data_IF_791041264164
#
_entry.id   IF_791041264164
#
_cell.length_a   1.000
_cell.length_b   1.000
_cell.length_c   1.000
_cell.angle_alpha   90.00
_cell.angle_beta   90.00
_cell.angle_gamma   90.00
#
_symmetry.space_group_name_H-M   'P 1'
#
loop_
_entity.id
_entity.type
_entity.pdbx_description
1 polymer ?
#
# COMPACT_ATOMS: atom_id res chain seq x y z
N UNK A 1 -0.78 -2.11 9.39
CA UNK A 1 -0.46 -3.60 9.16
C UNK A 1 0.83 -3.68 8.99
N UNK A 2 1.40 -4.56 9.59
CA UNK A 2 3.07 -4.65 9.19
C UNK A 2 3.05 -6.53 9.21
N UNK A 3 3.71 -6.55 8.00
CA UNK A 3 3.65 -7.82 7.68
C UNK A 3 2.31 -8.77 7.05
N UNK A 4 2.15 -10.04 7.46
CA UNK A 4 0.70 -10.59 7.16
C UNK A 4 -0.42 -10.74 8.17
N UNK A 5 0.01 -10.36 9.32
CA UNK A 5 -0.70 -10.87 10.72
C UNK A 5 -0.68 -9.62 11.36
N UNK A 6 0.10 -8.63 11.14
CA UNK A 6 0.39 -7.57 12.68
C UNK A 6 -0.35 -6.45 12.18
N UNK A 7 -1.64 -6.09 13.31
CA UNK A 7 -2.21 -4.63 13.16
C UNK A 7 -2.21 -3.69 13.91
N UNK A 8 -1.88 -2.69 13.93
CA UNK A 8 -2.32 -1.44 15.04
C UNK A 8 -3.40 -0.57 14.52
N UNK A 9 -4.44 -0.30 14.80
CA UNK A 9 -5.22 -0.02 15.26
C UNK A 9 -5.42 1.60 15.06
N UNK A 10 -6.06 2.96 14.64
CA UNK A 10 -5.97 4.23 14.65
C UNK A 10 -5.85 4.55 16.31
N UNK A 11 -6.33 4.08 17.16
CA UNK A 11 -6.07 4.34 18.09
C UNK A 11 -4.73 3.72 19.24
N UNK A 12 -3.74 3.16 18.07
CA UNK A 12 -3.06 2.31 19.17
C UNK A 12 -3.12 0.37 19.60
N UNK A 13 -3.64 0.47 19.26
CA UNK A 13 -3.71 -1.01 20.01
C UNK A 13 -4.06 -1.51 18.86
N UNK A 14 -2.54 -2.78 19.78
CA UNK A 14 -1.79 -3.91 18.66
C UNK A 14 -2.62 -5.74 18.89
N UNK A 15 -2.22 -5.91 17.88
CA UNK A 15 -2.90 -7.44 17.98
C UNK A 15 -2.27 -8.26 16.56
N UNK A 16 -2.72 -9.11 16.98
CA UNK A 16 -2.03 -10.31 15.36
C UNK A 16 -3.38 -11.33 15.36
N UNK A 17 -3.59 -11.33 13.78
CA UNK A 17 -4.65 -12.05 13.02
C UNK A 17 -4.74 -12.98 11.75
N UNK A 18 -4.35 -13.81 11.93
CA UNK A 18 -4.44 -14.70 10.78
C UNK A 18 -5.16 -15.09 9.67
N UNK A 19 -6.13 -14.38 9.40
CA UNK A 19 -7.22 -15.01 9.02
C UNK A 19 -6.89 -14.84 7.53
N UNK A 20 -7.30 -15.11 6.50
CA UNK A 20 -7.09 -16.09 4.99
C UNK A 20 -8.21 -15.25 3.98
N UNK A 21 -9.33 -14.37 4.74
CA UNK A 21 -10.42 -14.63 3.95
C UNK A 21 -10.17 -12.72 3.44
N UNK A 22 -11.42 -11.93 2.80
CA UNK A 22 -11.01 -10.45 2.41
C UNK A 22 -11.54 -9.87 4.16
N UNK A 23 -11.00 -8.78 4.81
CA UNK A 23 -11.98 -8.11 5.48
C UNK A 23 -11.46 -6.73 5.24
N UNK A 24 -12.63 -5.63 5.98
CA UNK A 24 -12.59 -4.67 6.23
C UNK A 24 -11.44 -4.25 7.26
N UNK A 25 -10.26 -3.11 6.84
CA UNK A 25 -9.84 -2.68 7.59
C UNK A 25 -9.99 -1.09 8.33
N UNK A 26 -10.79 -0.40 7.10
CA UNK A 26 -11.47 0.29 8.09
C UNK A 26 -12.43 1.11 6.56
N UNK A 27 -13.64 1.40 7.64
CA UNK A 27 -14.58 2.18 6.39
C UNK A 27 -15.63 3.18 7.41
N UNK A 28 -16.11 4.47 6.79
CA UNK A 28 -17.22 4.95 7.09
C UNK A 28 -18.33 4.22 8.03
N UNK A 29 -19.01 4.72 9.14
CA UNK A 29 -19.77 3.67 9.59
C UNK A 29 -21.10 4.41 10.13
N UNK A 30 -20.97 5.70 10.20
CA UNK A 30 -21.94 6.51 10.35
C UNK A 30 -22.04 7.20 9.19
N UNK A 31 -23.81 7.46 9.59
CA UNK A 31 -24.85 8.41 8.76
C UNK A 31 -24.48 9.75 8.44
N UNK A 32 -22.79 9.79 8.75
CA UNK A 32 -22.70 11.68 8.70
C UNK A 32 -23.11 12.19 7.49
N UNK A 33 -23.67 13.07 6.76
CA UNK A 33 -23.42 13.86 5.44
C UNK A 33 -23.27 14.76 5.39
N UNK A 34 -21.64 15.05 6.41
CA UNK A 34 -20.12 16.08 6.01
C UNK A 34 -19.36 15.02 5.96
N UNK A 35 -19.27 13.78 5.78
CA UNK A 35 -17.74 13.12 5.77
C UNK A 35 -18.36 12.25 4.60
N UNK A 36 -17.15 12.33 3.19
CA UNK A 36 -16.72 11.68 2.11
C UNK A 36 -16.84 10.08 2.64
N UNK A 37 -17.38 9.06 1.79
CA UNK A 37 -17.86 7.71 2.14
C UNK A 37 -16.44 7.24 1.49
N UNK A 38 -16.11 6.06 2.39
CA UNK A 38 -14.79 5.32 1.96
C UNK A 38 -14.54 4.27 2.40
N UNK A 39 -14.17 2.89 2.06
CA UNK A 39 -13.61 1.71 2.75
C UNK A 39 -12.49 1.92 2.40
N UNK A 40 -11.89 0.47 2.92
CA UNK A 40 -10.44 -0.15 3.05
C UNK A 40 -10.52 -1.44 3.24
N UNK A 41 -10.09 -2.75 2.59
CA UNK A 41 -10.70 -3.67 2.45
C UNK A 41 -9.14 -4.80 2.22
N UNK A 42 -8.51 -5.41 3.26
CA UNK A 42 -7.59 -6.32 2.55
C UNK A 42 -7.79 -7.68 2.32
N UNK A 43 -7.46 -8.02 1.37
CA UNK A 43 -7.57 -9.71 0.76
C UNK A 43 -6.41 -10.42 1.21
N UNK A 44 -6.68 -11.97 1.67
CA UNK A 44 -5.46 -12.46 1.99
C UNK A 44 -6.18 -13.92 1.25
N UNK A 45 -4.77 -14.25 1.10
CA UNK A 45 -4.88 -15.89 0.98
C UNK A 45 -4.20 -16.62 1.26
N UNK A 46 -3.92 -18.40 1.53
CA UNK A 46 -3.40 -18.88 2.22
C UNK A 46 -1.97 -18.91 1.47
N UNK A 47 -0.99 -19.11 2.81
CA UNK A 47 0.18 -20.09 2.03
C UNK A 47 0.04 -21.04 1.56
N UNK A 48 1.52 -21.56 0.48
CA UNK A 48 1.44 -22.82 0.27
C UNK A 48 1.39 -23.95 1.13
N UNK A 49 1.72 -23.45 2.31
CA UNK A 49 2.04 -24.66 3.34
C UNK A 49 0.72 -24.41 4.51
N UNK A 50 -0.23 -23.29 4.03
CA UNK A 50 -1.35 -23.26 5.19
C UNK A 50 -1.04 -22.68 6.85
N UNK A 51 0.12 -22.13 7.03
CA UNK A 51 0.63 -21.69 7.91
C UNK A 51 0.47 -20.41 8.72
N UNK A 52 0.53 -19.50 7.24
CA UNK A 52 0.27 -18.22 7.58
C UNK A 52 -0.81 -17.50 6.08
N UNK A 53 -1.01 -16.57 6.37
CA UNK A 53 -2.23 -15.82 5.73
C UNK A 53 -1.09 -14.67 4.71
N UNK A 54 -1.30 -14.18 3.89
CA UNK A 54 -0.38 -13.72 2.98
C UNK A 54 -1.56 -12.22 2.20
N UNK A 55 -0.94 -11.04 2.31
CA UNK A 55 -1.87 -9.87 1.48
C UNK A 55 -1.72 -10.54 -0.24
N UNK A 56 -2.78 -10.71 -0.29
CA UNK A 56 -2.93 -11.06 -2.17
C UNK A 56 -3.68 -9.41 -2.33
N UNK A 57 -4.74 -9.11 -2.40
CA UNK A 57 -4.87 -7.52 -2.24
C UNK A 57 -5.39 -6.62 -1.63
N UNK A 58 -5.50 -4.91 -1.72
CA UNK A 58 -5.74 -3.88 -0.96
C UNK A 58 -6.38 -3.29 -1.64
N UNK A 59 -7.61 -2.75 -1.54
CA UNK A 59 -8.88 -2.55 -2.46
C UNK A 59 -9.30 -1.07 -1.66
N UNK A 60 -9.05 -0.14 -2.21
CA UNK A 60 -9.75 1.14 -1.60
C UNK A 60 -10.76 1.67 -2.45
N UNK A 61 -11.76 1.72 -1.56
CA UNK A 61 -13.38 1.98 -2.28
C UNK A 61 -13.41 3.59 -1.92
N UNK A 62 -13.65 4.43 -2.58
CA UNK A 62 -14.05 5.72 -2.84
C UNK A 62 -14.66 6.49 -3.70
N UNK A 63 -15.50 7.49 -3.51
CA UNK A 63 -16.39 8.47 -4.30
C UNK A 63 -16.57 6.96 -6.03
N UNK A 64 -17.10 6.32 -5.77
CA UNK A 64 -17.48 5.21 -6.77
C UNK A 64 -16.22 4.82 -7.46
N UNK A 65 -14.99 4.78 -7.50
CA UNK A 65 -13.44 3.90 -7.50
C UNK A 65 -14.05 2.70 -6.68
N UNK A 66 -12.90 1.93 -7.15
CA UNK A 66 -12.54 0.70 -6.39
C UNK A 66 -10.85 0.77 -6.93
N UNK A 67 -10.01 1.04 -6.03
CA UNK A 67 -8.72 0.95 -6.68
C UNK A 67 -8.13 -0.14 -5.99
N UNK A 68 -7.87 -1.34 -6.67
CA UNK A 68 -7.05 -2.12 -6.01
C UNK A 68 -5.28 -1.87 -6.74
N UNK A 69 -4.82 -2.48 -5.18
CA UNK A 69 -3.17 -2.50 -5.01
C UNK A 69 -2.99 -4.49 -5.56
N UNK A 70 -1.93 -4.72 -5.66
CA UNK A 70 -2.23 -6.37 -5.73
C UNK A 70 -0.65 -6.38 -4.87
N UNK A 71 -0.40 -7.78 -4.03
CA UNK A 71 1.29 -7.70 -4.12
C UNK A 71 1.74 -8.08 -5.13
N UNK A 72 3.16 -7.53 -4.74
CA UNK A 72 4.34 -7.64 -6.15
C UNK A 72 4.05 -7.16 -7.62
N UNK A 73 2.74 -6.86 -7.76
CA UNK A 73 2.43 -6.05 -9.16
C UNK A 73 3.12 -4.40 -8.44
N UNK A 74 4.40 -4.22 -9.42
CA UNK A 74 4.39 -2.72 -8.49
C UNK A 74 4.27 -1.49 -9.98
N UNK A 75 3.78 -0.42 -9.05
CA UNK A 75 3.73 0.80 -10.01
C UNK A 75 2.57 1.03 -10.87
N UNK A 76 1.91 -0.17 -11.07
CA UNK A 76 0.66 0.12 -11.52
C UNK A 76 -1.39 -0.21 -10.30
N UNK A 77 -1.76 0.05 -10.72
CA UNK A 77 -3.42 0.11 -9.59
C UNK A 77 -4.48 -0.60 -11.05
N UNK A 78 -5.44 -1.51 -10.40
CA UNK A 78 -6.51 -1.91 -10.92
C UNK A 78 -7.63 -0.75 -10.73
N UNK A 79 -8.08 -0.15 -11.25
CA UNK A 79 -9.37 0.86 -10.95
C UNK A 79 -10.74 0.45 -11.76
N UNK A 80 -11.92 -0.06 -10.80
CA UNK A 80 -12.97 -0.98 -11.44
C UNK A 80 -12.59 -1.63 -12.47
N UNK A 81 -11.62 -2.64 -12.19
CA UNK A 81 -11.14 -4.15 -13.15
C UNK A 81 -9.93 -3.84 -14.48
N UNK A 82 -10.25 -2.44 -14.55
CA UNK A 82 -8.83 -1.66 -15.61
C UNK A 82 -7.62 -1.61 -15.11
N UNK A 83 -6.56 -1.60 -15.70
CA UNK A 83 -4.81 -1.09 -15.03
C UNK A 83 -4.70 -0.19 -15.45
N UNK A 84 -3.76 0.50 -14.73
CA UNK A 84 -3.44 2.11 -15.06
C UNK A 84 -2.13 2.20 -14.19
N UNK A 85 -1.20 2.75 -15.32
CA UNK A 85 0.65 2.92 -14.62
C UNK A 85 0.15 4.22 -14.01
N UNK A 86 0.80 3.90 -12.92
CA UNK A 86 1.65 5.61 -11.92
C UNK A 86 2.11 6.26 -12.68
N UNK A 87 1.93 7.52 -12.18
CA UNK A 87 0.73 8.41 -11.58
C UNK A 87 -0.56 8.41 -12.66
N UNK A 88 -1.52 8.14 -11.33
CA UNK A 88 -2.57 8.61 -11.52
C UNK A 88 -4.00 9.62 -11.08
N UNK A 89 -4.28 10.32 -11.84
CA UNK A 89 -5.19 10.95 -11.55
C UNK A 89 -6.94 10.61 -11.38
N UNK A 90 -8.03 10.72 -10.96
CA UNK A 90 -9.05 9.99 -11.08
C UNK A 90 -10.03 11.20 -10.53
N UNK A 91 -11.29 11.31 -11.15
CA UNK A 91 -12.24 12.57 -10.82
C UNK A 91 -11.93 13.74 -10.73
N UNK A 92 -11.22 14.27 -11.72
CA UNK A 92 -10.70 15.43 -12.24
C UNK A 92 -9.64 15.76 -10.87
N UNK A 93 -8.81 14.82 -10.61
CA UNK A 93 -7.51 14.75 -9.47
C UNK A 93 -8.20 14.65 -8.27
N UNK A 94 -9.33 14.52 -7.40
CA UNK A 94 -9.94 14.69 -6.17
C UNK A 94 -8.77 13.03 -5.89
N UNK A 95 -8.88 12.33 -6.55
CA UNK A 95 -8.05 11.37 -5.88
C UNK A 95 -7.06 10.43 -7.16
N UNK A 96 -6.12 10.96 -6.11
CA UNK A 96 -4.75 10.60 -6.48
C UNK A 96 -3.74 9.63 -6.17
N UNK A 97 -3.35 8.78 -7.25
CA UNK A 97 -2.18 7.46 -6.62
C UNK A 97 -0.69 7.71 -7.32
N UNK A 98 0.20 7.53 -6.65
CA UNK A 98 1.62 8.07 -7.25
C UNK A 98 2.32 6.87 -6.27
N UNK A 99 3.50 6.92 -7.32
CA UNK A 99 4.57 6.38 -6.99
C UNK A 99 5.17 7.03 -5.41
N UNK A 100 5.41 7.00 -4.29
CA UNK A 100 6.49 7.93 -3.26
C UNK A 100 7.33 7.13 -2.84
N UNK A 101 8.92 7.07 -3.06
CA UNK A 101 9.50 6.15 -2.87
C UNK A 101 9.19 4.39 -3.18
N UNK A 102 9.23 3.51 -2.43
CA UNK A 102 8.94 1.80 -2.42
C UNK A 102 7.06 1.89 -2.40
N UNK A 103 6.46 3.03 -2.20
CA UNK A 103 5.38 2.83 -1.56
C UNK A 103 4.40 3.40 -3.23
N UNK A 104 2.92 2.75 -3.11
CA UNK A 104 1.32 3.08 -3.76
C UNK A 104 1.31 4.08 -2.74
N UNK A 105 1.19 5.32 -3.18
CA UNK A 105 0.20 6.53 -2.24
C UNK A 105 -0.61 6.68 -2.96
N UNK A 106 -2.06 6.63 -2.25
CA UNK A 106 -3.22 7.18 -2.22
C UNK A 106 -3.65 8.34 -1.63
N UNK A 107 -4.25 9.38 -2.17
CA UNK A 107 -4.58 10.89 -1.74
C UNK A 107 -5.82 11.19 -1.65
N UNK A 108 -6.90 11.55 -1.08
CA UNK A 108 -7.84 12.11 -1.97
C UNK A 108 -7.71 13.52 -1.12
N UNK A 109 -8.68 14.61 -2.05
CA UNK A 109 -8.97 15.84 -1.63
C UNK A 109 -9.53 15.58 0.04
N UNK A 110 -10.43 14.86 0.19
CA UNK A 110 -10.82 15.24 1.83
C UNK A 110 -10.03 14.55 3.28
N UNK A 111 -8.72 14.30 2.59
CA UNK A 111 -7.71 13.98 3.10
C UNK A 111 -7.20 12.47 3.83
N UNK A 112 -8.16 11.62 2.90
CA UNK A 112 -8.08 10.31 3.17
C UNK A 112 -6.21 9.92 2.72
N UNK A 113 -5.58 9.11 2.89
CA UNK A 113 -4.19 8.48 2.55
C UNK A 113 -4.33 7.14 2.77
N UNK A 114 -3.75 6.41 1.79
CA UNK A 114 -3.08 5.02 1.83
C UNK A 114 -1.92 4.96 1.08
N UNK A 115 -1.22 4.11 2.27
CA UNK A 115 0.08 3.91 1.61
C UNK A 115 0.29 2.24 1.69
N UNK A 116 0.70 1.52 0.40
CA UNK A 116 1.07 0.12 0.74
C UNK A 116 2.72 -0.30 -0.48
N UNK A 117 3.59 -0.76 0.23
CA UNK A 117 4.85 -1.08 -0.40
C UNK A 117 4.33 -2.17 -1.09
N UNK A 118 3.62 -2.83 -1.71
CA UNK A 118 2.69 -3.63 -2.35
C UNK A 118 3.67 -5.08 -2.03
N UNK A 119 3.82 -5.30 -0.86
CA UNK A 119 4.15 -6.48 -0.21
C UNK A 119 4.36 -6.49 1.11
N UNK A 120 4.58 -5.60 2.24
CA UNK A 120 4.53 -6.14 3.65
C UNK A 120 3.74 -5.16 4.78
N UNK A 121 4.02 -4.22 4.69
CA UNK A 121 3.42 -2.91 5.05
C UNK A 121 2.71 -2.04 4.34
N UNK A 122 1.16 -1.70 4.94
CA UNK A 122 0.13 -0.94 4.46
C UNK A 122 -0.13 0.02 5.63
N UNK A 123 -0.35 1.33 5.51
CA UNK A 123 -1.54 2.19 6.42
C UNK A 123 -1.96 2.93 5.95
N UNK A 124 -3.16 2.90 6.69
CA UNK A 124 -3.73 3.81 6.66
C UNK A 124 -3.93 5.46 7.33
N UNK A 125 -4.54 6.54 6.90
CA UNK A 125 -4.27 7.52 7.56
C UNK A 125 -6.02 8.56 7.68
N UNK A 126 -6.64 8.23 8.79
CA UNK A 126 -7.85 8.93 8.12
C UNK A 126 -7.73 9.86 9.15
N UNK A 127 -8.80 11.40 8.10
CA UNK A 127 -8.44 12.77 9.23
C UNK A 127 -9.65 12.68 10.46
N UNK A 128 -8.99 13.67 10.79
CA UNK A 128 -8.90 13.75 12.65
C UNK A 128 -10.62 14.27 12.49
N UNK A 129 -11.13 14.71 11.62
CA UNK A 129 -12.99 14.93 11.34
C UNK A 129 -13.81 13.38 11.39
N UNK A 130 -13.22 12.42 11.28
CA UNK A 130 -13.35 11.29 10.74
C UNK A 130 -13.77 10.54 12.50
N UNK A 131 -12.65 11.21 13.47
CA UNK A 131 -12.78 10.27 14.94
C UNK A 131 -14.64 10.29 15.30
N UNK A 132 -14.43 8.64 15.57
CA UNK A 132 -15.53 8.11 16.47
C UNK A 132 -16.60 7.73 14.91
N UNK A 133 -16.19 7.97 13.98
CA UNK A 133 -17.18 7.57 12.60
C UNK A 133 -16.87 6.38 12.03
N UNK A 134 -15.65 6.05 12.05
CA UNK A 134 -15.20 4.85 11.30
C UNK A 134 -15.27 3.52 12.46
N UNK A 135 -14.97 2.35 11.39
CA UNK A 135 -15.33 1.27 12.09
C UNK A 135 -14.34 -0.23 11.55
N UNK A 136 -13.68 -1.16 11.63
CA UNK A 136 -13.36 -2.05 11.27
C UNK A 136 -12.36 -2.66 11.98
N UNK A 137 -11.21 -3.65 11.28
CA UNK A 137 -10.37 -3.97 12.20
C UNK A 137 -9.43 -2.72 12.84
N UNK A 138 -9.14 -1.42 12.03
CA UNK A 138 -8.46 -0.20 12.38
C UNK A 138 -9.33 0.45 13.72
N UNK A 139 -10.34 -0.29 14.59
CA UNK A 139 -10.91 0.25 15.15
C UNK A 139 -11.56 1.22 15.05
N UNK A 140 -12.32 1.92 16.02
CA UNK A 140 -13.27 2.98 15.67
C UNK A 140 -12.69 4.76 15.79
N UNK A 141 -11.15 4.72 15.87
CA UNK A 141 -10.65 5.91 16.12
C UNK A 141 -11.85 6.99 16.88
N UNK A 142 -11.64 6.78 18.18
CA UNK A 142 -12.19 7.79 19.63
C UNK A 142 -10.93 8.19 20.32
N UNK A 143 -9.64 7.57 20.00
CA UNK A 143 -8.32 8.01 21.40
C UNK A 143 -8.45 6.72 22.68
N UNK A 144 -9.41 5.95 22.49
CA UNK A 144 -9.40 4.90 23.58
C UNK A 144 -9.41 3.37 22.94
N UNK A 145 -8.20 2.71 23.02
CA UNK A 145 -7.05 1.45 22.17
C UNK A 145 -8.13 0.57 22.96
N UNK A 146 -8.69 0.49 24.26
CA UNK A 146 -9.05 -0.05 25.24
C UNK A 146 -10.81 -0.71 24.65
N UNK A 147 -11.68 0.00 23.83
CA UNK A 147 -12.48 -0.33 22.85
C UNK A 147 -12.41 -0.82 21.67
N UNK A 148 -11.21 -0.88 20.40
CA UNK A 148 -11.28 -1.18 19.30
C UNK A 148 -11.56 -2.22 18.77
N UNK A 149 -11.77 -3.22 19.61
CA UNK A 149 -12.38 -4.47 19.17
C UNK A 149 -13.76 -4.58 19.18
N UNK A 150 -14.81 -3.80 18.74
CA UNK A 150 -16.30 -3.66 18.30
C UNK A 150 -16.23 -4.23 17.57
N UNK A 151 -17.37 -5.60 17.54
CA UNK A 151 -17.94 -6.21 16.53
C UNK A 151 -18.67 -4.85 15.48
N UNK A 152 -19.18 -5.45 14.00
CA UNK A 152 -20.13 -4.59 14.00
C UNK A 152 -21.43 -4.39 14.59
N UNK A 153 -21.86 -5.46 15.72
CA UNK A 153 -23.06 -4.87 16.19
C UNK A 153 -23.18 -3.95 17.18
N UNK A 154 -21.59 -3.61 17.53
CA UNK A 154 -21.21 -2.73 18.55
C UNK A 154 -20.56 -2.89 19.89
N UNK A 155 -21.05 -3.98 19.91
CA UNK A 155 -20.60 -5.23 21.53
C UNK A 155 -19.03 -5.31 21.01
N UNK A 156 -18.33 -5.32 22.42
CA UNK A 156 -17.06 -5.66 22.62
C UNK A 156 -16.80 -6.83 21.97
N UNK A 157 -16.07 -7.44 21.19
CA UNK A 157 -15.54 -9.31 20.73
C UNK A 157 -14.95 -9.77 22.37
N UNK A 158 -15.16 -11.28 22.20
CA UNK A 158 -14.12 -11.72 23.05
C UNK A 158 -13.08 -11.81 23.30
N UNK A 159 -12.30 -12.32 22.12
CA UNK A 159 -10.94 -12.41 21.81
C UNK A 159 -10.96 -11.60 20.25
N UNK A 160 -9.51 -11.70 20.00
CA UNK A 160 -8.82 -11.25 18.40
C UNK A 160 -9.58 -12.06 17.40
N UNK A 161 -10.00 -13.37 17.56
CA UNK A 161 -10.40 -14.32 16.53
C UNK A 161 -11.81 -13.85 16.28
N UNK A 162 -12.87 -13.78 17.43
CA UNK A 162 -13.85 -13.33 17.05
C UNK A 162 -13.97 -11.81 16.36
N UNK A 163 -13.11 -10.90 16.83
CA UNK A 163 -13.02 -9.40 16.25
C UNK A 163 -12.81 -9.71 14.86
N UNK A 164 -11.60 -9.98 14.70
CA UNK A 164 -11.60 -10.38 13.12
C UNK A 164 -12.46 -11.37 12.10
N UNK A 165 -12.97 -12.39 12.28
CA UNK A 165 -14.02 -12.71 11.61
C UNK A 165 -14.92 -12.26 11.52
N UNK A 166 -15.14 -11.19 12.57
CA UNK A 166 -16.53 -10.79 12.54
C UNK A 166 -16.39 -9.14 11.49
N UNK A 167 -15.36 -9.28 10.95
CA UNK A 167 -15.17 -8.39 9.59
C UNK A 167 -15.30 -8.29 8.66
N UNK A 168 -14.96 -9.74 8.59
CA UNK A 168 -15.25 -10.62 7.24
C UNK A 168 -16.06 -10.42 5.76
N UNK A 169 -15.45 -9.49 5.00
CA UNK A 169 -15.96 -9.60 3.64
C UNK A 169 -16.44 -10.69 2.49
N UNK A 170 -17.65 -11.04 2.45
CA UNK A 170 -18.05 -12.12 1.45
C UNK A 170 -17.40 -11.51 0.12
N UNK A 171 -16.78 -12.84 -0.11
CA UNK A 171 -16.01 -13.20 -1.79
C UNK A 171 -16.55 -14.72 -2.19
N UNK A 172 -17.49 -13.86 -3.84
CA UNK A 172 -18.07 -15.56 -3.65
C UNK A 172 -17.33 -16.31 -4.53
N UNK A 173 -17.67 -17.90 -4.00
CA UNK A 173 -16.69 -18.89 -4.33
C UNK A 173 -15.64 -18.74 -3.36
N UNK A 174 -15.30 -18.18 -2.95
CA UNK A 174 -14.26 -18.22 -1.85
C UNK A 174 -13.87 -18.82 -0.78
N UNK A 175 -13.61 -20.09 -0.42
CA UNK A 175 -13.15 -20.62 0.63
C UNK A 175 -12.21 -20.24 1.40
N UNK A 176 -11.78 -19.62 2.84
CA UNK A 176 -11.16 -19.32 3.43
C UNK A 176 -11.61 -19.46 5.22
N UNK A 177 -10.17 -19.54 5.87
CA UNK A 177 -10.57 -19.71 7.34
C UNK A 177 -9.98 -18.43 8.13
N UNK A 178 -10.59 -18.04 9.28
CA UNK A 178 -10.71 -17.25 10.37
C UNK A 178 -9.48 -17.14 11.28
N UNK A 179 -8.31 -18.41 10.88
CA UNK A 179 -6.89 -17.98 11.55
C UNK A 179 -6.72 -19.11 11.35
N UNK A 180 -5.05 -19.69 12.01
CA UNK A 180 -4.38 -20.49 11.12
C UNK A 180 -4.55 -21.85 12.28
N UNK A 181 -5.57 -21.33 13.22
CA UNK A 181 -5.83 -22.59 14.38
C UNK A 181 -4.35 -23.20 14.88
N UNK A 182 -4.29 -24.65 14.99
CA UNK A 182 -3.18 -25.28 15.93
C UNK A 182 -1.62 -24.87 15.55
N UNK A 183 -1.96 -24.32 14.18
CA UNK A 183 -0.79 -23.97 12.91
C UNK A 183 0.17 -23.23 13.18
N UNK A 184 -0.33 -22.04 14.05
CA UNK A 184 0.20 -20.62 14.33
C UNK A 184 1.72 -21.07 14.73
N UNK A 185 2.98 -20.25 14.13
CA UNK A 185 4.07 -20.31 14.53
C UNK A 185 4.42 -19.82 15.99
N UNK A 186 4.40 -20.87 17.10
CA UNK A 186 4.78 -20.54 18.26
C UNK A 186 6.49 -20.09 18.40
N UNK A 187 6.27 -18.56 18.72
CA UNK A 187 7.84 -18.10 18.83
C UNK A 187 7.85 -17.76 20.28
N UNK A 188 7.94 -18.66 20.79
CA UNK A 188 8.88 -18.09 22.74
C UNK A 188 10.22 -17.05 22.57
N UNK A 189 10.47 -16.57 24.06
CA UNK A 189 11.57 -15.99 24.34
C UNK A 189 12.65 -16.16 23.73
N UNK A 190 12.97 -18.01 23.85
CA UNK A 190 14.30 -18.67 22.84
C UNK A 190 14.43 -18.22 22.02
N UNK A 191 13.44 -18.52 21.05
CA UNK A 191 13.48 -18.29 19.62
C UNK A 191 13.64 -16.55 19.05
N UNK A 192 13.12 -16.04 19.79
CA UNK A 192 13.41 -14.69 19.15
C UNK A 192 13.75 -14.18 19.63
N UNK A 193 15.16 -14.44 21.07
CA UNK A 193 16.49 -13.85 21.51
C UNK A 193 17.44 -13.87 20.65
N UNK A 194 18.17 -14.31 19.98
CA UNK A 194 18.55 -14.15 18.78
C UNK A 194 18.59 -13.07 17.89
N UNK A 195 17.30 -12.21 17.97
CA UNK A 195 17.34 -11.22 16.69
C UNK A 195 16.75 -10.07 17.74
N UNK A 196 16.83 -10.20 18.09
CA UNK A 196 17.02 -8.79 19.88
C UNK A 196 18.56 -7.79 19.67
N UNK A 197 19.13 -8.47 19.27
CA UNK A 197 20.29 -7.34 18.83
C UNK A 197 20.45 -6.78 17.44
N UNK A 198 21.03 -5.30 18.15
CA UNK A 198 21.05 -3.77 16.58
C UNK A 198 21.15 -4.47 15.35
N UNK A 199 22.18 -5.82 15.19
CA UNK A 199 22.05 -6.35 13.70
C UNK A 199 21.18 -6.89 13.45
N UNK A 200 19.88 -7.51 14.01
CA UNK A 200 19.03 -7.66 13.92
C UNK A 200 17.28 -6.31 13.90
N UNK A 201 16.71 -7.18 14.75
CA UNK A 201 15.14 -6.03 14.70
C UNK A 201 15.91 -5.27 16.07
N UNK A 202 16.39 -5.19 16.85
CA UNK A 202 17.14 -4.52 17.96
C UNK A 202 17.22 -2.91 16.81
N UNK A 203 17.73 -3.12 16.18
CA UNK A 203 17.65 -1.68 15.22
C UNK A 203 16.74 -0.46 16.02
N UNK A 204 15.48 -1.25 15.34
CA UNK A 204 14.35 -0.68 15.71
C UNK A 204 14.11 0.52 16.63
N UNK A 205 14.48 -0.17 18.09
CA UNK A 205 14.65 0.23 19.09
C UNK A 205 15.93 1.43 19.90
N UNK A 206 17.16 0.98 18.91
CA UNK A 206 18.52 1.72 19.16
C UNK A 206 18.34 2.72 19.72
N UNK A 207 18.68 3.39 20.48
CA UNK A 207 18.55 4.98 20.58
C UNK A 207 19.40 5.96 20.26
N UNK A 208 20.67 4.99 20.49
CA UNK A 208 21.20 5.97 18.88
C UNK A 208 21.59 5.42 17.76
N UNK A 209 20.42 5.11 17.23
CA UNK A 209 20.52 4.66 15.81
C UNK A 209 19.91 4.89 15.01
N UNK A 210 19.42 4.56 13.74
CA UNK A 210 19.12 5.16 12.56
C UNK A 210 17.43 6.12 12.80
N UNK A 211 16.74 5.41 13.50
CA UNK A 211 15.43 5.63 13.89
C UNK A 211 15.26 6.50 15.41
N UNK A 212 16.40 6.98 16.06
CA UNK A 212 15.94 7.51 16.81
C UNK A 212 15.39 9.04 17.21
N UNK A 213 15.28 9.69 15.80
CA UNK A 213 14.33 11.38 16.22
C UNK A 213 13.28 10.62 15.35
N UNK A 214 12.65 9.24 15.38
CA UNK A 214 11.40 8.75 14.93
C UNK A 214 10.31 8.31 16.06
N UNK A 215 11.47 8.35 17.30
CA UNK A 215 10.64 7.47 18.57
C UNK A 215 9.85 7.60 19.31
N UNK A 216 9.21 9.43 18.97
CA UNK A 216 8.56 9.89 19.73
C UNK A 216 7.31 10.26 19.20
N UNK A 217 7.50 10.07 18.16
CA UNK A 217 6.59 10.26 16.64
C UNK A 217 5.88 8.96 16.74
N UNK A 218 6.42 7.64 16.44
CA UNK A 218 6.05 6.38 15.98
C UNK A 218 6.72 5.50 17.37
N UNK A 219 5.67 5.04 18.20
CA UNK A 219 6.32 4.40 19.16
C UNK A 219 7.39 2.96 18.45
N UNK A 220 8.44 2.38 18.90
CA UNK A 220 9.37 1.56 17.80
C UNK A 220 9.06 0.06 18.68
N UNK A 221 8.09 -0.45 20.03
CA UNK A 221 7.82 -1.13 20.49
C UNK A 221 7.25 -2.34 19.71
N UNK A 222 6.05 -2.13 19.35
CA UNK A 222 5.13 -2.89 18.82
C UNK A 222 5.70 -3.62 17.57
N UNK A 223 6.15 -2.78 16.60
CA UNK A 223 7.33 -2.26 15.34
C UNK A 223 8.48 -4.07 15.82
N UNK A 224 9.10 -2.80 16.62
CA UNK A 224 10.71 -4.37 16.90
C UNK A 224 9.69 -5.64 18.01
N UNK A 225 8.11 -6.15 18.37
CA UNK A 225 7.76 -7.23 18.95
C UNK A 225 7.53 -7.87 17.50
N UNK A 226 6.74 -7.16 16.69
CA UNK A 226 6.31 -7.69 15.25
C UNK A 226 7.50 -8.73 14.51
N UNK A 227 8.69 -7.70 14.54
CA UNK A 227 10.00 -8.11 13.48
C UNK A 227 10.22 -9.23 14.41
N UNK A 228 10.39 -9.65 15.73
CA UNK A 228 10.76 -10.54 16.14
C UNK A 228 9.83 -11.75 15.75
N UNK A 229 8.90 -11.94 16.00
CA UNK A 229 7.94 -12.78 15.82
C UNK A 229 8.01 -13.19 14.29
N UNK A 230 7.86 -12.10 12.97
CA UNK A 230 8.36 -12.69 12.12
C UNK A 230 9.40 -13.30 11.79
N UNK A 231 10.34 -12.89 12.07
CA UNK A 231 11.75 -13.70 12.14
C UNK A 231 11.72 -14.94 12.64
N UNK A 232 10.77 -15.16 13.78
CA UNK A 232 11.19 -16.32 14.35
C UNK A 232 9.92 -17.31 13.39
N UNK A 233 8.79 -16.88 12.78
CA UNK A 233 8.05 -17.50 11.86
C UNK A 233 8.58 -17.85 10.88
N UNK A 234 9.62 -16.90 10.20
CA UNK A 234 10.62 -17.17 8.94
C UNK A 234 11.49 -18.13 8.70
N UNK A 235 11.57 -18.59 10.18
CA UNK A 235 13.12 -18.85 10.95
C UNK A 235 14.41 -18.22 10.33
N UNK A 236 14.55 -17.12 10.79
CA UNK A 236 15.64 -16.06 10.51
C UNK A 236 16.24 -15.51 8.69
N UNK A 237 14.91 -15.53 8.09
CA UNK A 237 14.92 -15.18 6.72
C UNK A 237 15.19 -13.73 6.77
N UNK A 238 16.48 -13.34 6.01
CA UNK A 238 17.05 -12.21 6.09
C UNK A 238 16.19 -10.75 5.46
N UNK A 239 15.29 -11.24 4.09
CA UNK A 239 14.07 -10.83 3.64
C UNK A 239 13.23 -10.27 4.60
N UNK A 240 12.48 -11.07 5.94
CA UNK A 240 11.91 -10.86 6.70
C UNK A 240 12.34 -9.54 7.37
N UNK A 241 13.51 -9.30 7.57
CA UNK A 241 14.32 -8.69 8.68
C UNK A 241 14.25 -7.19 7.62
N UNK A 242 14.45 -7.30 6.39
CA UNK A 242 14.65 -6.25 5.89
C UNK A 242 13.30 -5.54 5.34
N UNK A 243 12.60 -6.61 5.14
CA UNK A 243 10.62 -5.77 4.88
C UNK A 243 10.28 -5.18 6.56
N UNK A 244 10.57 -5.91 7.32
CA UNK A 244 10.18 -5.50 8.91
C UNK A 244 11.06 -3.90 8.91
N UNK A 245 12.44 -3.93 8.69
CA UNK A 245 13.02 -2.28 9.12
C UNK A 245 12.53 -1.62 8.24
N UNK A 246 12.15 -2.04 7.45
CA UNK A 246 11.50 -1.03 6.02
C UNK A 246 10.21 -0.48 6.59
N UNK A 247 9.34 -1.47 6.82
CA UNK A 247 8.26 -0.84 7.13
C UNK A 247 8.39 -0.03 8.28
N UNK A 248 9.19 0.05 9.56
CA UNK A 248 9.39 1.54 10.82
C UNK A 248 9.53 2.21 9.78
N UNK A 249 10.89 2.27 8.89
CA UNK A 249 11.67 3.75 8.10
C UNK A 249 10.37 4.43 7.51
N UNK A 250 9.66 3.66 6.75
CA UNK A 250 8.12 4.01 6.25
C UNK A 250 6.99 4.37 7.17
N UNK A 251 6.77 3.86 8.47
CA UNK A 251 5.84 4.56 9.40
C UNK A 251 6.68 6.05 9.94
N UNK A 252 7.86 6.21 9.81
CA UNK A 252 8.73 7.25 10.53
C UNK A 252 8.45 8.29 9.46
N UNK A 253 8.84 7.90 7.94
CA UNK A 253 8.61 9.09 7.17
C UNK A 253 7.34 9.50 6.74
N UNK A 254 6.46 8.79 7.20
CA UNK A 254 4.81 9.23 6.76
C UNK A 254 4.49 10.11 8.08
N UNK A 255 5.22 10.02 9.08
CA UNK A 255 4.73 10.65 10.23
C UNK A 255 5.75 11.69 10.14
N UNK A 256 7.03 12.11 9.33
CA UNK A 256 7.20 12.85 8.95
C UNK A 256 8.67 13.76 9.82
N UNK A 257 8.72 11.75 10.51
CA UNK A 257 10.33 12.08 10.96
C UNK A 257 11.68 11.82 10.14
N UNK A 258 12.59 12.77 10.42
CA UNK A 258 13.99 12.76 9.77
C UNK A 258 14.90 11.14 10.16
N UNK A 259 14.46 10.04 9.37
CA UNK A 259 15.70 8.88 9.86
C UNK A 259 17.01 9.30 8.78
N UNK A 260 17.85 8.51 9.58
CA UNK A 260 19.46 8.11 9.30
C UNK A 260 19.90 6.77 8.19
N UNK A 261 20.94 6.82 7.71
CA UNK A 261 20.92 5.41 6.73
C UNK A 261 20.88 4.61 7.80
N UNK A 262 20.70 3.44 7.25
CA UNK A 262 20.30 2.08 7.61
C UNK A 262 21.10 0.93 7.00
N UNK A 263 20.06 1.03 5.59
CA UNK A 263 21.02 -0.16 4.41
C UNK A 263 22.37 0.21 4.55
N UNK A 264 22.90 -0.86 4.30
CA UNK A 264 24.36 -1.01 3.88
C UNK A 264 24.63 -1.61 2.36
N UNK A 265 25.71 -2.20 2.00
CA UNK A 265 26.07 -2.99 0.78
C UNK A 265 26.22 -4.37 1.38
N UNK A 266 25.71 -4.68 2.54
CA UNK A 266 26.24 -6.07 3.35
C UNK A 266 24.82 -6.01 4.23
N UNK A 267 23.66 -5.04 4.22
CA UNK A 267 22.39 -5.25 5.22
C UNK A 267 21.66 -4.42 4.59
N UNK A 268 20.58 -5.35 3.82
CA UNK A 268 19.70 -4.69 3.73
C UNK A 268 19.38 -3.86 2.06
N UNK A 269 20.40 -4.74 1.31
CA UNK A 269 20.95 -4.00 0.31
C UNK A 269 19.98 -3.47 -0.66
N UNK A 270 19.43 -2.85 -1.41
CA UNK A 270 18.33 -2.21 -2.37
C UNK A 270 18.88 -1.95 -3.60
N UNK A 271 18.59 -2.75 -4.69
CA UNK A 271 18.71 -2.80 -5.79
C UNK A 271 17.72 -1.25 -6.80
N UNK A 272 18.40 -0.17 -7.53
CA UNK A 272 17.72 -0.36 -8.20
C UNK A 272 17.90 -0.77 -10.06
N UNK A 273 16.77 0.19 -10.60
CA UNK A 273 16.73 0.37 -12.04
C UNK A 273 17.81 1.09 -13.05
N UNK A 274 17.99 0.41 -13.72
CA UNK A 274 19.30 1.43 -14.95
C UNK A 274 18.36 2.54 -14.76
N UNK A 275 19.29 3.47 -14.43
CA UNK A 275 19.70 5.34 -14.65
C UNK A 275 19.10 5.84 -13.58
N UNK A 276 19.34 4.79 -12.36
CA UNK A 276 18.42 5.06 -10.65
C UNK A 276 19.22 5.13 -9.78
N UNK A 277 19.12 5.37 -8.96
CA UNK A 277 20.30 5.06 -7.22
C UNK A 277 19.28 5.05 -6.00
N UNK A 278 19.23 4.40 -5.23
CA UNK A 278 19.01 4.95 -3.83
C UNK A 278 19.19 5.76 -3.62
N UNK A 279 18.02 6.16 -2.60
CA UNK A 279 17.68 7.09 -1.94
C UNK A 279 17.13 6.94 -0.56
N UNK A 280 17.46 7.58 0.35
CA UNK A 280 16.81 7.71 1.59
C UNK A 280 15.09 8.19 1.21
N UNK A 281 15.61 9.41 0.96
CA UNK A 281 14.45 10.46 0.61
C UNK A 281 14.45 10.76 -0.22
N UNK A 282 13.56 9.96 -1.02
CA UNK A 282 13.55 10.42 -2.68
C UNK A 282 12.79 11.76 -3.31
N UNK A 283 12.90 11.67 -4.47
CA UNK A 283 11.42 12.56 -5.00
C UNK A 283 10.94 11.97 -6.04
N UNK A 284 10.56 11.22 -5.91
CA UNK A 284 9.74 9.73 -6.90
C UNK A 284 8.92 10.46 -7.94
N UNK A 285 7.91 11.18 -7.27
CA UNK A 285 6.63 11.77 -7.38
C UNK A 285 6.86 13.34 -8.27
N UNK A 286 7.80 13.66 -7.46
CA UNK A 286 8.25 15.25 -8.37
C UNK A 286 8.65 15.25 -9.97
N UNK A 287 9.56 14.03 -9.97
CA UNK A 287 10.22 13.98 -11.49
C UNK A 287 10.01 12.75 -12.25
N UNK A 288 8.68 13.00 -12.78
CA UNK A 288 8.00 11.73 -13.61
C UNK A 288 7.64 12.33 -15.19
N UNK A 289 7.68 11.18 -15.80
CA UNK A 289 7.16 11.77 -17.20
C UNK A 289 5.80 12.47 -17.36
N UNK A 290 4.74 11.87 -16.71
CA UNK A 290 3.35 12.48 -16.32
C UNK A 290 3.38 13.87 -15.75
N UNK A 291 4.75 14.23 -14.81
CA UNK A 291 5.05 15.09 -14.15
C UNK A 291 5.50 16.63 -15.31
N UNK A 292 5.95 16.37 -16.30
CA UNK A 292 6.39 16.87 -17.20
C UNK A 292 4.75 17.74 -18.11
N UNK A 293 4.13 17.25 -17.95
CA UNK A 293 3.04 17.79 -18.73
C UNK A 293 2.03 18.16 -17.74
N UNK A 294 1.88 17.75 -16.31
CA UNK A 294 0.22 18.27 -15.61
C UNK A 294 1.91 18.04 -13.93
N UNK A 295 1.87 19.65 -13.07
CA UNK A 295 2.42 19.24 -12.37
C UNK A 295 2.52 18.34 -11.26
N UNK A 296 2.89 17.31 -10.63
CA UNK A 296 2.79 16.30 -9.56
C UNK A 296 2.62 17.07 -8.14
N UNK A 297 1.38 16.41 -7.73
CA UNK A 297 0.87 16.51 -6.19
C UNK A 297 1.33 15.41 -5.19
N UNK A 298 2.47 15.07 -4.81
CA UNK A 298 3.21 14.39 -3.81
C UNK A 298 2.55 14.79 -2.33
N UNK A 299 2.89 13.35 -1.03
CA UNK A 299 2.11 13.73 0.06
C UNK A 299 2.97 15.28 0.72
N UNK A 300 4.15 15.53 -0.19
CA UNK A 300 5.10 16.36 0.60
C UNK A 300 6.12 15.83 1.56
N UNK A 301 5.65 14.92 1.79
CA UNK A 301 6.95 13.76 2.63
C UNK A 301 7.65 13.18 1.34
N UNK A 302 8.84 12.66 2.04
CA UNK A 302 9.33 11.99 0.95
C UNK A 302 9.75 10.27 1.95
N UNK A 303 10.48 9.50 0.62
CA UNK A 303 10.44 8.06 1.25
C UNK A 303 11.72 7.43 0.56
N UNK A 304 11.65 6.29 1.49
CA UNK A 304 13.09 5.31 1.07
C UNK A 304 12.24 4.63 -0.35
N UNK A 305 13.37 4.86 -1.40
CA UNK A 305 13.45 4.26 -2.58
C UNK A 305 14.42 4.42 -3.82
N UNK A 306 14.40 4.36 -4.92
CA UNK A 306 15.13 4.68 -6.42
C UNK A 306 14.58 6.10 -6.96
N UNK A 307 15.57 6.61 -6.87
CA UNK A 307 15.77 8.28 -7.64
C UNK A 307 16.07 8.04 -9.09
N UNK A 308 15.54 8.47 -9.82
CA UNK A 308 15.96 8.58 -11.53
C UNK A 308 17.04 9.37 -11.09
N UNK A 309 18.17 9.53 -11.86
CA UNK A 309 19.45 9.86 -12.13
C UNK A 309 19.21 11.19 -13.11
N UNK A 310 19.88 12.25 -13.10
CA UNK A 310 20.03 13.72 -13.47
C UNK A 310 19.16 13.07 -15.21
N UNK A 311 18.59 14.18 -15.99
CA UNK A 311 18.21 13.21 -17.44
C UNK A 311 17.43 12.44 -17.64
N UNK A 312 16.80 11.48 -16.65
CA UNK A 312 15.78 10.58 -16.91
C UNK A 312 14.95 11.20 -15.97
N UNK A 313 13.60 10.37 -16.05
CA UNK A 313 12.37 11.18 -15.24
C UNK A 313 11.45 9.11 -15.08
N UNK A 314 11.06 9.10 -14.12
CA UNK A 314 9.95 7.68 -13.94
C UNK A 314 9.14 7.65 -15.15
N UNK A 315 8.94 6.56 -15.67
CA UNK A 315 7.68 6.38 -16.60
C UNK A 315 6.34 4.86 -16.33
N UNK A 316 6.71 4.97 -14.56
CA UNK A 316 5.82 3.92 -13.80
C UNK A 316 6.78 2.92 -13.72
N UNK A 317 7.87 2.30 -14.59
CA UNK A 317 8.29 1.41 -14.36
C UNK A 317 9.41 1.44 -14.17
N UNK A 318 10.54 2.25 -14.49
CA UNK A 318 11.84 2.31 -14.49
C UNK A 318 12.21 4.44 -15.06
N UNK A 319 13.45 4.35 -15.03
CA UNK A 319 13.94 5.72 -15.44
C UNK A 319 14.14 5.73 -16.98
N UNK A 320 13.57 6.26 -17.94
CA UNK A 320 14.01 6.74 -19.20
C UNK A 320 14.32 8.22 -19.55
N UNK A 321 14.86 8.49 -20.33
CA UNK A 321 15.16 9.65 -20.84
C UNK A 321 14.64 10.54 -21.01
N UNK A 322 14.59 11.70 -21.15
CA UNK A 322 13.26 12.63 -20.96
C UNK A 322 12.03 12.47 -22.74
N UNK A 323 13.00 12.72 -23.94
CA UNK A 323 12.77 12.35 -24.92
C UNK A 323 12.05 11.25 -24.98
N UNK A 324 11.69 10.06 -24.02
CA UNK A 324 10.94 8.93 -24.45
C UNK A 324 9.68 9.18 -23.73
N UNK A 325 9.27 9.91 -22.57
CA UNK A 325 8.53 10.22 -21.45
C UNK A 325 7.10 9.97 -22.69
N UNK A 326 6.14 8.97 -21.84
CA UNK A 326 4.79 9.10 -22.70
C UNK A 326 4.26 10.27 -22.66
N UNK A 327 2.43 10.26 -22.25
CA UNK A 327 1.52 10.95 -22.56
C UNK A 327 0.35 10.88 -21.08
N UNK A 328 -0.21 12.06 -21.41
CA UNK A 328 -1.14 12.32 -19.85
C UNK A 328 -2.51 12.28 -20.62
N UNK A 329 -3.28 11.62 -20.35
CA UNK A 329 -4.67 11.41 -21.02
C UNK A 329 -5.80 11.73 -19.99
N UNK A 330 -6.73 12.83 -19.80
CA UNK A 330 -7.80 12.22 -18.68
C UNK A 330 -7.23 11.89 -17.15
N UNK A 331 -5.64 12.47 -16.67
CA UNK A 331 -5.06 12.18 -15.61
C UNK A 331 -4.69 10.33 -15.61
N UNK A 332 -4.75 9.73 -16.70
CA UNK A 332 -4.05 8.17 -17.09
C UNK A 332 -2.66 8.87 -17.43
N UNK A 333 -1.53 8.41 -16.93
CA UNK A 333 -0.30 8.17 -17.90
C UNK A 333 -0.38 7.29 -18.99
N UNK A 334 0.32 6.99 -19.76
CA UNK A 334 0.31 6.07 -21.20
C UNK A 334 1.79 5.81 -21.51
N UNK A 335 2.46 5.13 -21.58
CA UNK A 335 4.08 4.65 -21.82
C UNK A 335 4.00 5.03 -23.09
N UNK A 336 5.47 5.49 -24.30
CA UNK A 336 5.41 5.88 -25.29
C UNK A 336 5.40 4.23 -25.59
N UNK A 337 4.52 4.08 -26.85
CA UNK A 337 3.83 3.11 -27.82
C UNK A 337 2.18 2.40 -26.99
N UNK A 338 2.28 2.80 -26.00
CA UNK A 338 1.16 2.11 -25.25
C UNK A 338 -0.47 2.78 -26.16
N UNK A 339 -0.97 1.75 -26.26
CA UNK A 339 -2.36 2.56 -26.49
C UNK A 339 -3.58 1.77 -25.75
N UNK A 340 -4.61 3.22 -26.11
CA UNK A 340 -5.61 2.84 -25.11
C UNK A 340 -7.50 2.84 -26.09
N UNK A 341 -8.04 2.05 -25.91
CA UNK A 341 -9.70 2.38 -26.28
C UNK A 341 -10.11 3.08 -25.34
N UNK A 342 -11.24 3.79 -25.64
CA UNK A 342 -12.12 4.44 -25.14
C UNK A 342 -13.14 3.78 -24.37
N UNK A 343 -14.08 4.11 -23.05
CA UNK A 343 -14.69 3.28 -22.33
C UNK A 343 -15.79 2.88 -22.99
N UNK A 344 -16.82 3.71 -24.58
CA UNK A 344 -17.75 3.37 -25.30
C UNK A 344 -16.62 2.44 -26.39
N UNK A 345 -15.69 2.12 -26.78
CA UNK A 345 -14.96 1.41 -27.59
C UNK A 345 -14.67 2.52 -29.39
N UNK A 346 -15.57 3.74 -29.07
CA UNK A 346 -15.51 4.66 -30.02
C UNK A 346 -14.24 5.47 -30.71
N UNK A 347 -13.09 5.41 -29.47
CA UNK A 347 -11.82 5.59 -30.04
C UNK A 347 -10.29 5.08 -29.56
N UNK A 348 -9.25 4.59 -30.28
CA UNK A 348 -8.08 4.19 -29.65
C UNK A 348 -7.09 5.81 -29.70
N UNK A 349 -6.65 5.27 -28.82
CA UNK A 349 -5.14 6.34 -29.03
C UNK A 349 -3.95 5.56 -28.64
N UNK A 350 -2.73 6.11 -29.28
CA UNK A 350 -1.59 6.07 -29.31
C UNK A 350 -0.69 6.65 -28.67
N UNK A 351 -0.17 6.80 -27.83
CA UNK A 351 1.09 7.40 -26.99
C UNK A 351 2.00 7.37 -27.90
N UNK A 352 2.72 8.22 -28.55
CA UNK A 352 4.12 8.71 -29.44
C UNK A 352 4.86 9.00 -28.33
N UNK A 353 5.91 8.79 -28.50
CA UNK A 353 7.64 9.37 -28.10
C UNK A 353 7.25 10.77 -28.25
N UNK A 354 7.99 11.30 -26.86
CA UNK A 354 7.58 12.89 -26.90
C UNK A 354 6.57 13.56 -26.12
N UNK A 355 5.79 12.65 -25.52
CA UNK A 355 4.07 12.92 -25.46
C UNK A 355 3.15 13.30 -26.05
N UNK A 356 2.95 12.96 -27.45
CA UNK A 356 1.94 13.18 -28.49
C UNK A 356 1.28 12.00 -28.87
N UNK A 357 -0.05 12.27 -28.32
CA UNK A 357 -1.03 11.52 -28.43
C UNK A 357 -2.11 11.48 -30.13
N UNK A 358 -1.94 10.48 -30.32
CA UNK A 358 -2.64 10.70 -31.60
C UNK A 358 -3.90 9.36 -31.34
N UNK A 359 -5.54 10.00 -31.79
CA UNK A 359 -6.16 9.19 -31.59
C UNK A 359 -7.04 9.23 -32.64
N UNK A 360 -7.96 7.85 -32.86
CA UNK A 360 -8.30 7.32 -34.06
C UNK A 360 -9.81 7.30 -33.87
N UNK A 361 -10.69 7.06 -34.95
CA UNK A 361 -12.26 6.33 -34.65
C UNK A 361 -11.71 4.68 -34.44
N UNK A 362 -12.64 4.13 -33.75
CA UNK A 362 -12.70 3.13 -33.37
C UNK A 362 -13.66 2.56 -32.88
N UNK A 363 -13.83 1.23 -33.56
CA UNK A 363 -15.53 0.21 -33.53
C UNK A 363 -15.09 -0.93 -33.48
N UNK A 364 -15.97 -1.76 -32.78
CA UNK A 364 -15.76 -3.44 -33.03
C UNK A 364 -16.12 -3.94 -33.88
N UNK A 365 -15.68 -5.19 -34.92
CA UNK A 365 -15.94 -5.57 -36.01
C UNK A 365 -17.46 -6.06 -36.11
N UNK A 366 -17.64 -6.64 -36.83
CA UNK A 366 -19.50 -7.65 -36.47
C UNK A 366 -19.35 -8.80 -36.19
N UNK A 367 -20.19 -8.99 -34.99
CA UNK A 367 -20.19 -9.82 -33.85
C UNK A 367 -18.58 -9.90 -32.54
N UNK A 368 -18.37 -8.95 -32.84
CA UNK A 368 -17.15 -8.40 -31.62
C UNK A 368 -18.34 -7.35 -30.33
N UNK A 369 -17.82 -7.50 -29.27
CA UNK A 369 -18.43 -6.64 -28.39
C UNK A 369 -17.09 -6.15 -27.33
N UNK A 370 -17.18 -4.49 -27.13
CA UNK A 370 -16.37 -4.04 -26.37
C UNK A 370 -16.63 -4.59 -24.90
N UNK A 371 -15.29 -4.72 -24.46
CA UNK A 371 -15.58 -5.40 -23.51
C UNK A 371 -13.87 -5.19 -22.41
N UNK A 372 -13.90 -5.37 -20.93
CA UNK A 372 -12.82 -5.53 -20.28
C UNK A 372 -12.31 -6.80 -20.38
N UNK A 373 -11.06 -7.40 -20.26
CA UNK A 373 -10.29 -8.60 -20.13
C UNK A 373 -9.40 -8.66 -19.70
N UNK A 374 -8.82 -9.18 -18.90
CA UNK A 374 -7.55 -9.53 -17.76
C UNK A 374 -7.17 -7.66 -17.52
N UNK A 375 -8.37 -6.94 -17.40
CA UNK A 375 -7.43 -5.52 -17.19
C UNK A 375 -7.57 -4.47 -18.49
N UNK A 376 -7.60 -4.90 -19.35
CA UNK A 376 -7.33 -4.53 -20.59
C UNK A 376 -8.52 -4.08 -21.48
N UNK A 377 -9.18 -2.98 -22.06
CA UNK A 377 -10.45 -2.47 -22.61
C UNK A 377 -9.98 -2.74 -24.11
N UNK A 378 -11.25 -3.32 -24.84
CA UNK A 378 -11.26 -3.85 -26.05
C UNK A 378 -11.78 -4.35 -26.95
#
# INVERSE_FOLDING_TARGET
>A
MAGDSHYLSLDGRAFDFQGTCAYTLAELCSSSAQLANFSVVVEKESSGDGRVARTRTLVVSVQGYAITVERGRKWTVVVNGELYALPLALDSGRIRVNQEGKNVVLQTDFGLKFLYDASYYALVSVPSSYKGHVCGLCGNFNGDKNDDFLLPSGKSARNVEEFGASWKVPVDGATCADGCGERCPVCDAAKTAPYQVESACGLIRAASGPFRDCHSLVSPAEYFDHCLYDMCAANGAGETLCQSLQAYAAACQAAGAKIRAWRTASFCPLACPANSHYELCTRSCDFTCAGLSTPAQCTGKCFEGCQCDAGYAADGEGCVSMDRCGCVRDGRYLKAGESVVSGDCSEKCTCQASGGLVCEPHGCPAGEACALQDGVRG
#
